data_IF_423734795475
#
_entry.id   IF_423734795475
#
_cell.length_a   1.000
_cell.length_b   1.000
_cell.length_c   1.000
_cell.angle_alpha   90.00
_cell.angle_beta   90.00
_cell.angle_gamma   90.00
#
_symmetry.space_group_name_H-M   'P 1'
#
loop_
_entity.id
_entity.type
_entity.pdbx_description
1 polymer ?
#
# COMPACT_ATOMS: atom_id res chain seq x y z
N UNK A 1 -12.56 -10.11 6.91
CA UNK A 1 -12.01 -8.74 6.03
C UNK A 1 -12.62 -8.01 4.86
N UNK A 2 -13.37 -8.54 3.75
CA UNK A 2 -13.72 -8.71 2.50
C UNK A 2 -15.15 -7.76 2.83
N UNK A 3 -15.69 -8.09 3.24
CA UNK A 3 -17.12 -7.39 3.56
C UNK A 3 -17.21 -5.89 4.41
N UNK A 4 -16.14 -5.77 5.40
CA UNK A 4 -15.72 -4.90 6.24
C UNK A 4 -15.31 -3.37 5.31
N UNK A 5 -13.92 -4.02 4.75
CA UNK A 5 -13.74 -2.87 3.44
C UNK A 5 -14.41 -2.31 2.51
N UNK A 6 -15.54 -3.60 1.49
CA UNK A 6 -16.34 -3.20 0.77
C UNK A 6 -17.60 -2.16 1.19
N UNK A 7 -18.07 -2.23 2.25
CA UNK A 7 -18.86 -1.70 3.51
C UNK A 7 -18.71 -0.39 3.17
N UNK A 8 -16.96 0.31 3.73
CA UNK A 8 -16.71 0.81 4.45
C UNK A 8 -16.13 2.10 3.00
N UNK A 9 -15.92 1.21 2.04
CA UNK A 9 -15.35 1.84 0.82
C UNK A 9 -16.21 2.68 -0.01
N UNK A 10 -17.59 1.47 -0.17
CA UNK A 10 -18.71 2.20 -0.94
C UNK A 10 -19.41 3.36 -0.05
N UNK A 11 -19.13 3.69 1.05
CA UNK A 11 -19.57 4.77 1.75
C UNK A 11 -18.40 5.68 1.53
N UNK A 12 -17.28 5.81 1.62
CA UNK A 12 -16.41 6.29 1.14
C UNK A 12 -16.27 7.19 -0.05
N UNK A 13 -16.97 5.99 -1.06
CA UNK A 13 -17.19 6.61 -2.57
C UNK A 13 -18.53 7.72 -2.71
N UNK A 14 -19.22 6.70 -1.77
CA UNK A 14 -20.90 7.36 -1.78
C UNK A 14 -20.31 8.96 -1.71
N UNK A 15 -20.00 9.40 -0.59
CA UNK A 15 -19.29 10.36 0.48
C UNK A 15 -18.51 11.52 -0.71
N UNK A 16 -18.15 10.86 -1.65
CA UNK A 16 -16.93 11.69 -2.81
C UNK A 16 -17.50 11.98 -3.92
N UNK A 17 -18.91 11.34 -4.41
CA UNK A 17 -19.58 11.55 -5.61
C UNK A 17 -20.67 12.81 -4.92
N UNK A 18 -21.45 12.54 -3.66
CA UNK A 18 -22.35 13.47 -3.28
C UNK A 18 -21.59 14.78 -2.71
N UNK A 19 -20.70 14.98 -1.81
CA UNK A 19 -20.36 16.11 -1.22
C UNK A 19 -21.12 16.65 -0.34
N UNK A 20 -22.33 16.28 0.06
CA UNK A 20 -23.04 16.80 0.98
C UNK A 20 -23.22 16.34 2.27
N UNK A 21 -21.93 15.97 3.01
CA UNK A 21 -22.13 15.17 4.34
C UNK A 21 -23.18 14.01 4.57
N UNK A 22 -23.85 13.59 4.08
CA UNK A 22 -25.09 12.29 4.10
C UNK A 22 -24.43 11.13 4.69
N UNK A 23 -23.42 10.97 4.30
CA UNK A 23 -22.94 9.18 4.68
C UNK A 23 -21.56 9.07 5.50
N UNK A 24 -20.71 10.70 5.71
CA UNK A 24 -19.86 11.11 6.58
C UNK A 24 -20.21 10.46 8.36
N UNK A 25 -21.25 10.31 9.02
CA UNK A 25 -21.63 10.25 9.77
C UNK A 25 -21.63 8.23 10.16
N UNK A 26 -21.63 8.18 9.34
CA UNK A 26 -21.95 6.14 9.05
C UNK A 26 -20.65 6.14 8.42
N UNK A 27 -19.73 6.26 7.78
CA UNK A 27 -18.39 6.57 7.65
C UNK A 27 -17.57 6.59 8.62
N UNK A 28 -17.57 7.59 9.32
CA UNK A 28 -16.99 7.65 10.60
C UNK A 28 -16.67 6.54 11.48
N UNK A 29 -17.72 5.86 11.67
CA UNK A 29 -18.21 4.64 12.47
C UNK A 29 -17.42 3.16 11.34
N UNK A 30 -17.31 3.24 10.36
CA UNK A 30 -16.75 2.53 9.58
C UNK A 30 -15.49 2.66 9.54
N UNK A 31 -14.94 3.63 9.32
CA UNK A 31 -13.25 3.76 9.16
C UNK A 31 -13.07 3.37 10.96
N UNK A 32 -13.06 3.71 11.71
CA UNK A 32 -13.31 3.84 12.85
C UNK A 32 -13.32 1.91 13.24
N UNK A 33 -14.30 1.42 12.84
CA UNK A 33 -13.92 -0.38 12.68
C UNK A 33 -13.28 -0.92 12.40
N UNK A 34 -13.09 -0.21 11.12
CA UNK A 34 -11.47 -1.21 10.09
C UNK A 34 -10.77 -0.79 10.29
N UNK A 35 -9.94 0.12 11.20
CA UNK A 35 -9.17 0.99 10.95
C UNK A 35 -8.47 0.21 12.73
N UNK A 36 -9.48 0.04 13.39
CA UNK A 36 -9.55 -0.65 14.86
C UNK A 36 -9.20 -2.19 14.86
N UNK A 37 -9.46 -2.55 13.99
CA UNK A 37 -9.23 -4.10 13.91
C UNK A 37 -8.14 -5.07 14.62
N UNK A 38 -8.28 -5.81 15.30
CA UNK A 38 -7.48 -6.83 16.49
C UNK A 38 -6.21 -6.87 15.28
N UNK A 39 -5.98 -7.25 14.39
CA UNK A 39 -5.04 -7.49 13.28
C UNK A 39 -5.39 -7.03 11.77
N UNK A 40 -4.21 -6.41 10.75
CA UNK A 40 -4.44 -6.38 9.46
C UNK A 40 -3.96 -6.95 8.80
N UNK A 41 -3.24 -8.31 9.54
CA UNK A 41 -2.16 -9.56 8.77
C UNK A 41 -3.26 -10.48 8.36
N UNK A 42 -3.07 -11.08 7.08
CA UNK A 42 -4.00 -12.68 7.18
C UNK A 42 -3.66 -13.73 8.13
N UNK A 43 -4.55 -13.93 8.64
CA UNK A 43 -4.55 -15.66 9.65
C UNK A 43 -3.00 -16.54 9.20
N UNK A 44 -3.56 -16.80 7.40
CA UNK A 44 -2.35 -17.59 6.73
C UNK A 44 -0.85 -16.55 7.32
N UNK A 45 -0.81 -15.91 7.30
CA UNK A 45 0.49 -15.09 7.36
C UNK A 45 0.72 -14.66 9.32
N UNK A 46 0.10 -15.21 9.62
CA UNK A 46 0.01 -15.20 11.45
C UNK A 46 -0.16 -16.04 12.06
N UNK A 47 0.29 -16.93 11.69
CA UNK A 47 0.26 -18.74 11.95
C UNK A 47 0.52 -18.71 13.91
N UNK A 48 1.35 -17.90 14.41
CA UNK A 48 1.68 -18.19 15.61
C UNK A 48 0.75 -17.07 16.56
N UNK A 49 -0.12 -15.82 15.67
CA UNK A 49 -1.16 -15.29 16.05
C UNK A 49 -0.07 -13.97 17.14
N UNK A 50 0.79 -13.83 16.66
CA UNK A 50 1.86 -13.10 17.59
C UNK A 50 1.59 -11.56 16.79
N UNK A 51 1.29 -11.05 15.65
CA UNK A 51 0.74 -9.94 15.25
C UNK A 51 -0.81 -9.90 15.69
N UNK A 52 -1.75 -10.57 15.99
CA UNK A 52 -3.06 -10.72 16.15
C UNK A 52 -3.24 -10.43 18.33
N UNK A 53 -2.04 -10.57 18.55
CA UNK A 53 -1.79 -10.84 20.07
C UNK A 53 -0.96 -9.14 20.40
N UNK A 54 -0.75 -8.83 19.70
CA UNK A 54 -0.01 -7.69 19.44
C UNK A 54 1.86 -7.84 19.85
N UNK A 55 2.41 -8.91 20.26
CA UNK A 55 3.72 -9.29 20.60
C UNK A 55 4.55 -8.69 19.66
N UNK A 56 3.98 -8.41 18.13
CA UNK A 56 4.92 -7.58 17.11
C UNK A 56 3.95 -7.49 15.94
N UNK A 57 5.02 -6.69 15.06
CA UNK A 57 4.10 -5.89 13.99
C UNK A 57 4.98 -6.24 12.44
N UNK A 58 3.36 -6.72 11.92
CA UNK A 58 4.28 -7.27 10.30
C UNK A 58 3.24 -6.12 9.09
N UNK A 59 3.88 -6.34 8.31
CA UNK A 59 3.18 -5.78 7.05
C UNK A 59 2.77 -7.17 6.27
N UNK A 60 2.08 -6.90 5.90
CA UNK A 60 1.71 -8.07 4.87
C UNK A 60 0.91 -7.45 3.78
N UNK A 61 0.53 -8.04 2.36
CA UNK A 61 -0.35 -8.23 1.44
C UNK A 61 -1.60 -7.22 1.84
N UNK A 62 -2.29 -7.41 2.63
CA UNK A 62 -3.86 -7.21 3.13
C UNK A 62 -3.46 -6.05 3.64
N UNK A 63 -1.99 -6.06 4.77
CA UNK A 63 -2.07 -4.67 6.17
C UNK A 63 -1.79 -3.74 5.04
N UNK A 64 -0.95 -3.97 3.80
CA UNK A 64 -0.31 -2.60 3.01
C UNK A 64 -1.72 -2.60 2.42
N UNK A 65 -2.61 -2.86 1.59
CA UNK A 65 -3.74 -2.81 1.15
C UNK A 65 -5.24 -2.09 2.16
N UNK A 66 -4.97 -2.16 3.68
CA UNK A 66 -5.39 -1.29 4.64
C UNK A 66 -4.92 -0.10 5.09
N UNK A 67 -3.72 -0.56 4.67
CA UNK A 67 -2.96 1.16 4.71
C UNK A 67 -2.72 2.04 3.79
N UNK A 68 -3.04 1.45 2.46
CA UNK A 68 -3.69 1.84 1.48
C UNK A 68 -4.76 2.67 1.39
N UNK A 69 -6.16 1.60 1.63
CA UNK A 69 -7.68 2.20 2.11
C UNK A 69 -7.53 3.50 3.28
N UNK A 70 -6.75 3.71 4.02
CA UNK A 70 -6.86 4.54 5.43
C UNK A 70 -6.58 5.63 5.30
N UNK A 71 -5.22 5.51 4.27
CA UNK A 71 -4.21 6.66 3.91
C UNK A 71 -5.11 7.73 2.79
N UNK A 72 -5.82 6.82 1.80
CA UNK A 72 -6.31 7.52 0.60
C UNK A 72 -8.06 8.08 1.68
N UNK A 73 -8.49 7.24 2.08
CA UNK A 73 -9.80 7.80 3.40
C UNK A 73 -9.46 9.42 3.76
N UNK A 74 -8.13 9.33 4.18
CA UNK A 74 -7.57 10.68 4.95
C UNK A 74 -7.27 11.80 3.85
N UNK A 75 -6.38 11.21 2.84
CA UNK A 75 -6.49 12.19 1.84
C UNK A 75 -7.85 12.66 0.99
N UNK A 76 -8.55 12.20 0.86
CA UNK A 76 -9.90 12.37 0.12
C UNK A 76 -10.61 13.27 0.90
N UNK A 77 -11.03 12.83 2.38
CA UNK A 77 -12.54 13.42 2.87
C UNK A 77 -11.35 13.43 4.50
N UNK A 78 -10.52 13.57 4.39
CA UNK A 78 -9.83 14.18 5.85
C UNK A 78 -9.77 15.05 6.84
N UNK A 79 -10.37 16.32 5.63
CA UNK A 79 -11.07 17.75 6.48
C UNK A 79 -12.63 17.90 6.81
N UNK A 80 -13.37 16.83 6.16
CA UNK A 80 -14.66 16.61 6.72
C UNK A 80 -14.65 15.20 7.28
N UNK A 81 -14.26 14.50 7.62
CA UNK A 81 -14.37 13.53 8.92
C UNK A 81 -13.90 14.02 9.91
N UNK A 82 -14.90 13.48 11.32
CA UNK A 82 -14.74 14.24 12.66
C UNK A 82 -13.01 13.94 12.94
N UNK A 83 -12.55 15.13 14.20
CA UNK A 83 -11.14 14.94 13.92
C UNK A 83 -10.87 13.63 14.64
N UNK A 84 -11.75 13.44 15.67
CA UNK A 84 -11.32 11.82 16.39
C UNK A 84 -11.35 10.47 15.50
N UNK A 85 -12.13 10.57 14.83
CA UNK A 85 -11.74 9.21 13.58
C UNK A 85 -10.43 9.45 12.82
N UNK A 86 -9.95 10.53 12.12
CA UNK A 86 -9.20 11.01 11.81
C UNK A 86 -8.16 10.77 12.26
N UNK A 87 -7.61 11.30 14.07
CA UNK A 87 -6.94 10.50 14.87
C UNK A 87 -6.30 9.48 15.02
N UNK A 88 -8.15 8.67 15.16
CA UNK A 88 -7.74 7.42 15.14
C UNK A 88 -7.22 6.34 14.01
N UNK A 89 -7.24 6.99 12.82
CA UNK A 89 -6.94 6.27 11.65
C UNK A 89 -5.54 6.52 11.64
N UNK A 90 -5.05 7.92 11.76
CA UNK A 90 -3.60 8.16 11.73
C UNK A 90 -3.13 7.57 12.75
N UNK A 91 -3.12 7.51 14.04
CA UNK A 91 -2.71 6.42 15.18
C UNK A 91 -2.28 4.79 15.11
N UNK A 92 -3.25 4.31 14.46
CA UNK A 92 -3.04 3.24 13.77
C UNK A 92 -2.25 3.06 12.50
N UNK A 93 -2.55 3.56 11.28
CA UNK A 93 -1.21 3.58 10.76
C UNK A 93 -0.19 3.85 11.02
N UNK A 94 0.04 4.83 11.96
CA UNK A 94 1.45 5.40 12.53
C UNK A 94 2.12 3.83 13.55
N UNK A 95 1.06 3.10 14.34
CA UNK A 95 2.07 2.62 14.85
C UNK A 95 1.72 0.87 14.38
N UNK A 96 1.11 0.45 13.32
CA UNK A 96 0.65 -0.88 12.48
C UNK A 96 1.72 -1.03 11.37
N UNK A 97 1.58 0.19 10.84
CA UNK A 97 2.51 -0.02 9.60
C UNK A 97 3.32 1.00 8.94
N UNK A 98 3.29 2.41 9.46
CA UNK A 98 3.90 3.29 8.70
C UNK A 98 5.34 3.49 9.32
N UNK A 99 5.42 3.74 10.86
CA UNK A 99 6.36 3.62 11.46
C UNK A 99 7.15 2.60 11.65
N UNK A 100 6.97 1.38 11.76
CA UNK A 100 7.55 -0.14 11.38
C UNK A 100 7.69 -0.16 10.25
N UNK A 101 7.91 0.18 8.91
CA UNK A 101 8.86 0.31 7.98
C UNK A 101 9.29 1.22 7.56
N UNK A 102 8.89 2.39 7.86
CA UNK A 102 10.06 3.66 8.33
C UNK A 102 11.04 3.43 8.86
N UNK A 103 11.38 2.96 10.13
CA UNK A 103 12.75 2.24 10.95
C UNK A 103 13.10 1.16 10.02
N UNK A 104 12.78 0.09 9.00
CA UNK A 104 13.31 -0.98 8.32
C UNK A 104 13.88 0.04 6.91
N UNK A 105 13.07 0.43 6.10
CA UNK A 105 14.03 1.63 5.07
C UNK A 105 15.03 2.01 5.71
N UNK A 106 15.15 2.96 6.92
CA UNK A 106 15.94 3.69 7.22
C UNK A 106 17.57 2.43 7.98
N UNK A 107 17.55 1.51 8.38
CA UNK A 107 18.13 0.06 8.61
C UNK A 107 18.18 0.52 10.33
N UNK A 108 17.01 0.70 11.40
CA UNK A 108 17.51 0.55 12.34
C UNK A 108 16.68 -0.39 13.12
N UNK A 109 16.08 -1.60 11.80
CA UNK A 109 15.09 -2.69 11.86
C UNK A 109 15.06 -3.65 10.85
N UNK A 110 15.58 -4.83 11.25
CA UNK A 110 15.63 -6.00 9.83
C UNK A 110 14.09 -5.44 8.92
N UNK A 111 14.59 -5.53 7.56
CA UNK A 111 13.78 -5.73 6.59
C UNK A 111 13.02 -6.58 6.71
N UNK A 112 11.64 -6.43 6.39
CA UNK A 112 10.54 -7.54 5.91
C UNK A 112 11.21 -8.37 4.99
N UNK A 113 10.52 -9.47 5.33
CA UNK A 113 11.02 -10.44 3.96
C UNK A 113 10.92 -9.94 2.21
N UNK A 114 9.98 -9.51 2.38
CA UNK A 114 9.17 -9.05 1.06
C UNK A 114 9.87 -7.51 0.29
N UNK A 115 10.40 -7.14 1.00
CA UNK A 115 11.35 -6.09 0.55
C UNK A 115 12.55 -6.20 -0.12
N UNK A 116 13.11 -7.08 0.04
CA UNK A 116 14.19 -7.83 -1.05
C UNK A 116 14.08 -9.14 -1.59
N UNK A 117 12.51 -9.27 -1.61
CA UNK A 117 12.16 -10.90 -2.68
C UNK A 117 11.80 -10.05 -4.17
N UNK A 118 12.16 -11.06 -5.14
CA UNK A 118 11.83 -10.93 -6.45
C UNK A 118 10.32 -11.76 -6.49
N UNK A 119 9.39 -11.25 -5.93
CA UNK A 119 7.76 -11.21 -5.75
C UNK A 119 7.30 -10.38 -6.02
N UNK A 120 5.79 -10.34 -6.35
CA UNK A 120 4.75 -9.59 -6.33
C UNK A 120 4.36 -8.89 -4.73
N UNK A 121 4.21 -9.45 -4.26
CA UNK A 121 4.81 -9.38 -2.34
C UNK A 121 5.76 -7.52 -2.46
N UNK A 122 6.85 -7.49 -3.26
CA UNK A 122 7.61 -6.10 -3.02
C UNK A 122 6.69 -5.51 -3.87
N UNK A 123 6.22 -5.07 -4.99
CA UNK A 123 5.26 -4.17 -5.55
C UNK A 123 3.93 -3.80 -4.44
N UNK A 124 3.49 -5.18 -4.51
CA UNK A 124 1.82 -4.56 -3.29
C UNK A 124 2.48 -4.14 -2.11
N UNK A 125 3.41 -4.21 -1.56
CA UNK A 125 3.48 -4.03 -0.21
C UNK A 125 3.79 -2.74 -0.61
N UNK A 126 5.31 -2.07 -1.39
CA UNK A 126 5.42 -0.72 -1.34
C UNK A 126 4.33 -0.08 -1.98
N UNK A 127 3.48 -0.33 -3.11
CA UNK A 127 2.11 0.46 -3.84
C UNK A 127 1.61 1.00 -2.40
N UNK A 128 0.99 -0.25 -1.28
CA UNK A 128 -0.01 0.14 -0.49
C UNK A 128 0.40 0.58 0.67
N UNK A 129 1.87 0.63 0.99
CA UNK A 129 2.81 1.62 1.63
C UNK A 129 2.55 3.21 1.59
N UNK A 130 2.91 3.18 0.27
CA UNK A 130 2.99 4.55 -0.43
C UNK A 130 1.91 5.28 -0.03
N UNK A 131 0.89 5.11 -0.06
CA UNK A 131 -0.26 6.14 -0.26
C UNK A 131 -0.33 6.40 1.60
N UNK A 132 0.08 5.73 2.29
CA UNK A 132 -0.16 5.93 3.89
C UNK A 132 0.89 6.65 3.81
N UNK A 133 1.77 6.62 3.84
CA UNK A 133 3.15 7.51 4.18
C UNK A 133 3.06 8.73 3.37
N UNK A 134 2.60 9.00 2.82
CA UNK A 134 2.57 10.19 1.70
C UNK A 134 1.51 11.11 2.21
N UNK A 135 0.39 10.50 2.96
CA UNK A 135 -0.82 11.09 3.73
C UNK A 135 -0.47 11.45 4.90
N UNK A 136 0.10 10.54 5.63
CA UNK A 136 0.36 10.67 7.27
C UNK A 136 1.69 11.32 7.62
N UNK A 137 2.67 11.03 6.69
CA UNK A 137 4.11 11.61 7.26
C UNK A 137 4.36 12.78 6.78
N UNK A 138 4.08 13.67 7.78
CA UNK A 138 3.82 15.18 7.94
C UNK A 138 5.51 15.73 7.38
N UNK A 139 6.32 15.66 7.89
CA UNK A 139 8.04 15.48 7.65
C UNK A 139 8.22 15.42 6.50
N UNK A 140 8.90 16.56 5.77
CA UNK A 140 9.03 16.18 4.12
C UNK A 140 10.33 15.49 4.56
N UNK A 141 11.22 15.66 4.77
CA UNK A 141 12.62 15.19 4.59
C UNK A 141 12.32 13.66 4.94
N UNK A 142 11.59 13.01 6.15
CA UNK A 142 11.12 11.49 6.26
C UNK A 142 10.65 10.82 5.15
N UNK A 143 9.84 11.70 4.42
CA UNK A 143 8.74 11.70 3.57
C UNK A 143 9.64 11.27 2.23
N UNK A 144 10.59 12.02 1.97
CA UNK A 144 11.89 11.95 1.10
C UNK A 144 12.68 10.83 0.63
N UNK A 145 12.94 10.87 2.16
CA UNK A 145 13.95 9.54 2.11
C UNK A 145 13.14 8.16 2.46
N UNK A 146 11.71 8.40 2.91
CA UNK A 146 11.20 6.86 2.71
C UNK A 146 10.87 6.54 1.14
N UNK A 147 10.58 7.56 0.34
CA UNK A 147 10.21 7.26 -0.97
C UNK A 147 11.89 6.55 -1.76
N UNK A 148 12.69 7.56 -1.89
CA UNK A 148 14.21 7.32 -2.29
C UNK A 148 14.51 5.30 -2.01
N UNK A 149 14.18 5.00 -0.49
CA UNK A 149 14.33 4.11 0.00
C UNK A 149 13.15 2.70 -0.99
N UNK A 150 12.29 3.34 -0.80
CA UNK A 150 10.96 2.48 -1.53
C UNK A 150 11.68 2.42 -3.15
N UNK A 151 11.80 3.06 -4.03
CA UNK A 151 12.28 3.61 -5.03
C UNK A 151 13.05 2.26 -5.29
N UNK A 152 14.19 2.66 -4.57
CA UNK A 152 15.14 1.78 -4.79
C UNK A 152 14.81 -0.11 -4.31
N UNK A 153 14.43 -0.34 -3.31
CA UNK A 153 14.01 -1.62 -3.25
C UNK A 153 12.81 -2.20 -4.19
N UNK A 154 12.30 -1.23 -4.64
CA UNK A 154 11.52 -1.82 -5.92
C UNK A 154 11.81 -1.97 -6.82
N UNK A 155 12.76 -1.86 -7.11
CA UNK A 155 13.74 -3.02 -8.09
C UNK A 155 13.47 -4.52 -8.13
N UNK A 156 13.67 -4.78 -6.79
CA UNK A 156 13.92 -6.16 -6.70
C UNK A 156 12.64 -6.92 -7.68
N UNK A 157 11.24 -5.92 -7.68
CA UNK A 157 10.19 -6.70 -8.17
C UNK A 157 10.54 -7.29 -9.97
N UNK A 158 11.64 -6.56 -10.22
CA UNK A 158 11.84 -6.89 -11.75
C UNK A 158 12.80 -8.01 -11.89
N UNK A 159 13.27 -8.76 -10.77
CA UNK A 159 14.21 -10.15 -10.72
C UNK A 159 12.90 -11.19 -10.99
N UNK A 160 11.66 -10.90 -10.44
CA UNK A 160 10.66 -11.68 -11.04
C UNK A 160 10.25 -12.05 -12.06
N UNK A 161 11.09 -11.95 -13.31
CA UNK A 161 11.02 -11.58 -14.69
C UNK A 161 12.17 -11.98 -15.61
N UNK A 162 11.72 -12.88 -16.80
CA UNK A 162 12.89 -13.13 -17.26
C UNK A 162 13.21 -11.99 -18.42
N UNK A 163 13.72 -12.51 -18.76
CA UNK A 163 14.57 -11.85 -20.70
C UNK A 163 13.57 -10.99 -21.19
N UNK A 164 11.83 -12.42 -21.37
CA UNK A 164 11.31 -12.08 -22.46
C UNK A 164 9.95 -11.58 -21.88
N UNK A 165 10.31 -11.34 -20.40
CA UNK A 165 9.46 -10.89 -19.76
C UNK A 165 8.08 -11.46 -18.85
N UNK A 166 8.35 -12.64 -19.23
CA UNK A 166 7.18 -13.70 -18.19
C UNK A 166 7.89 -13.66 -16.96
N UNK A 167 6.96 -13.81 -16.09
CA UNK A 167 6.60 -13.58 -14.83
C UNK A 167 7.09 -15.02 -14.09
N UNK A 168 7.91 -15.76 -13.22
CA UNK A 168 8.72 -16.62 -12.38
C UNK A 168 6.98 -17.21 -11.32
N UNK A 169 6.10 -16.06 -11.23
CA UNK A 169 4.79 -16.47 -10.49
C UNK A 169 3.96 -16.99 -11.54
N UNK A 170 4.09 -16.65 -12.50
CA UNK A 170 2.84 -17.42 -13.65
C UNK A 170 1.72 -15.61 -13.72
N UNK A 171 0.90 -15.88 -15.16
CA UNK A 171 -0.03 -15.01 -15.66
C UNK A 171 -0.67 -14.35 -14.40
N UNK A 172 -1.41 -14.61 -13.10
CA UNK A 172 -2.32 -14.07 -12.53
C UNK A 172 -1.64 -13.56 -11.53
N UNK A 173 -0.20 -13.73 -11.28
CA UNK A 173 0.68 -12.99 -10.14
C UNK A 173 1.48 -11.86 -10.82
N UNK A 174 1.26 -11.91 -12.33
CA UNK A 174 1.99 -10.88 -13.09
C UNK A 174 0.31 -9.94 -12.92
N UNK A 175 -0.14 -10.37 -13.15
CA UNK A 175 -1.41 -9.12 -13.56
C UNK A 175 -1.64 -8.38 -12.02
N UNK A 176 -1.36 -9.09 -11.32
CA UNK A 176 -2.06 -8.98 -9.76
C UNK A 176 -0.69 -7.32 -9.64
N UNK A 177 0.76 -8.29 -9.23
CA UNK A 177 1.92 -7.55 -8.62
C UNK A 177 2.15 -6.07 -10.03
N UNK A 178 2.19 -6.76 -11.25
CA UNK A 178 2.13 -5.33 -12.23
C UNK A 178 1.46 -4.54 -12.26
N UNK A 179 -0.24 -4.55 -12.12
CA UNK A 179 -1.06 -3.50 -11.23
C UNK A 179 -0.47 -2.82 -10.45
N UNK A 180 0.25 -3.42 -9.65
CA UNK A 180 0.75 -2.67 -8.20
C UNK A 180 1.64 -1.84 -8.35
N UNK A 181 2.71 -2.75 -9.11
CA UNK A 181 3.86 -1.86 -9.76
C UNK A 181 3.17 -0.50 -10.77
N UNK A 182 2.10 -0.30 -11.15
CA UNK A 182 2.23 0.36 -12.44
C UNK A 182 1.43 1.43 -11.39
N UNK A 183 0.52 1.07 -10.04
CA UNK A 183 -0.04 2.43 -9.49
C UNK A 183 1.08 3.23 -8.12
N UNK A 184 2.12 2.05 -8.02
CA UNK A 184 3.37 2.70 -7.48
C UNK A 184 3.82 3.54 -8.04
N UNK A 185 3.84 3.07 -9.38
CA UNK A 185 4.85 4.32 -10.39
C UNK A 185 4.04 5.52 -10.86
N UNK A 186 2.41 5.57 -10.57
CA UNK A 186 1.94 7.14 -10.64
C UNK A 186 2.45 7.64 -9.53
N UNK A 187 1.97 6.93 -8.32
CA UNK A 187 2.22 7.54 -6.67
C UNK A 187 3.23 8.53 -7.10
N UNK A 188 4.64 8.07 -7.77
CA UNK A 188 6.06 8.29 -7.24
C UNK A 188 6.13 9.31 -8.17
N UNK A 189 5.22 9.17 -9.66
CA UNK A 189 5.70 10.24 -10.48
C UNK A 189 5.19 11.47 -10.01
N UNK A 190 3.73 11.56 -9.52
CA UNK A 190 2.93 12.52 -8.86
C UNK A 190 3.92 13.27 -7.56
N UNK A 191 4.01 12.11 -6.93
CA UNK A 191 4.72 13.12 -5.24
C UNK A 191 6.33 13.60 -5.56
N UNK A 192 6.54 13.64 -7.19
CA UNK A 192 8.21 14.11 -7.58
C UNK A 192 7.95 14.93 -9.07
N UNK A 193 6.35 15.27 -9.16
CA UNK A 193 6.40 16.04 -10.11
C UNK A 193 6.92 15.59 -11.34
N UNK A 194 7.05 14.14 -12.20
CA UNK A 194 7.57 13.71 -12.89
C UNK A 194 9.17 13.22 -13.04
N UNK A 195 9.84 13.97 -11.97
CA UNK A 195 11.30 13.67 -12.14
C UNK A 195 12.09 12.30 -11.72
N UNK A 196 11.42 11.24 -11.26
CA UNK A 196 11.20 10.11 -11.10
C UNK A 196 10.40 8.86 -11.50
N UNK A 197 10.60 8.28 -13.05
CA UNK A 197 9.66 7.91 -13.14
C UNK A 197 9.96 6.02 -13.09
N UNK A 198 9.33 5.10 -12.63
CA UNK A 198 9.57 3.95 -12.44
C UNK A 198 9.80 3.34 -13.86
N UNK A 199 9.14 3.42 -14.26
CA UNK A 199 8.86 2.84 -16.40
C UNK A 199 10.10 3.34 -16.57
N UNK A 200 11.18 4.10 -16.52
CA UNK A 200 12.27 4.20 -17.46
C UNK A 200 13.18 3.48 -16.84
N UNK A 201 12.65 2.47 -17.40
CA UNK A 201 13.32 0.91 -17.21
C UNK A 201 13.35 0.35 -18.54
N UNK A 202 13.96 -0.18 -19.55
CA UNK A 202 13.97 -0.89 -20.40
C UNK A 202 12.61 -2.54 -20.42
N UNK A 203 13.18 -2.78 -19.01
CA UNK A 203 12.57 -4.21 -18.51
C UNK A 203 11.07 -3.89 -18.13
N UNK A 204 10.55 -2.82 -17.69
CA UNK A 204 9.42 -2.52 -17.51
C UNK A 204 8.33 -2.48 -19.23
N UNK A 205 9.31 -1.86 -20.02
CA UNK A 205 8.65 -1.92 -21.55
C UNK A 205 8.13 -3.61 -21.61
N UNK A 206 9.39 -4.33 -21.84
CA UNK A 206 9.31 -6.23 -21.85
C UNK A 206 8.36 -6.51 -21.49
N UNK A 207 8.27 -6.22 -19.84
CA UNK A 207 7.23 -6.61 -19.37
C UNK A 207 5.92 -6.21 -19.27
N UNK A 208 5.61 -5.11 -19.90
CA UNK A 208 3.91 -4.55 -20.06
C UNK A 208 4.09 -5.25 -21.36
N UNK A 209 4.90 -5.43 -22.53
CA UNK A 209 3.92 -6.06 -23.22
C UNK A 209 4.04 -7.75 -23.61
N UNK A 210 4.05 -8.38 -22.41
CA UNK A 210 3.98 -10.01 -22.70
C UNK A 210 2.22 -10.28 -22.77
N UNK A 211 0.89 -9.66 -22.47
CA UNK A 211 -0.13 -10.05 -23.18
C UNK A 211 -0.30 -10.31 -24.45
N UNK A 212 0.77 -9.22 -25.01
CA UNK A 212 0.56 -9.49 -26.73
C UNK A 212 1.20 -10.58 -27.44
N UNK A 213 2.25 -11.09 -26.65
CA UNK A 213 2.37 -12.12 -26.94
C UNK A 213 2.32 -13.55 -26.92
N UNK A 214 1.01 -13.81 -25.87
CA UNK A 214 0.55 -14.47 -25.28
C UNK A 214 -1.08 -14.87 -25.70
N UNK A 215 -1.27 -13.65 -27.38
CA UNK A 215 -2.23 -13.57 -28.11
C UNK A 215 -2.21 -14.51 -29.35
N UNK A 216 -1.06 -14.56 -29.14
CA UNK A 216 -0.34 -15.35 -30.85
C UNK A 216 -0.44 -16.91 -30.52
#
# INVERSE_FOLDING_TARGET
MKKRHEFTRDLLLAECFDMNGRFLAKLDNALVSYATQRTWVLAAHDSKLDVYHGKTVYVDLNAALVSSFLGNALYMLGSVLSGNTSKIIRDELKRRTVQPLLDRLIGKKTPFYWQSRDSNWNAVCFNGMVSAILTTVDDKPTRAAALAAIINQSKNYFMSFFEDGYGTEGVGYYNYGFEEYAELREKICDATNGRIDLFNNAKAGTISHLPLLLSM
#
